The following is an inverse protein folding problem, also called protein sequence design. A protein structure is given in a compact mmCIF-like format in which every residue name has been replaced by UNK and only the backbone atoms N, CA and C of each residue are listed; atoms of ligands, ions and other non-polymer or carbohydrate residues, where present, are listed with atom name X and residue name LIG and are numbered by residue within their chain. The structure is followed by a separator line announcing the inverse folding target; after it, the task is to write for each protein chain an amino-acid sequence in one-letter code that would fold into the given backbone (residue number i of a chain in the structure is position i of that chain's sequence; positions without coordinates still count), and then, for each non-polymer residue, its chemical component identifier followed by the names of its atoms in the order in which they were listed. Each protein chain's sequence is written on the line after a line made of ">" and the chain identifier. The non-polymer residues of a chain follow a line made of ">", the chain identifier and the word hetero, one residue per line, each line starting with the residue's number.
data_IF_177563593628
#
_entry.id   IF_177563593628
#
_cell.length_a   1.000
_cell.length_b   1.000
_cell.length_c   1.000
_cell.angle_alpha   90.00
_cell.angle_beta   90.00
_cell.angle_gamma   90.00
#
_symmetry.space_group_name_H-M   'P 1'
#
loop_
_entity.id
_entity.type
_entity.pdbx_description
1 polymer ?
#
# COMPACT_ATOMS: atom_id res chain seq x y z
N UNK A 1 28.29 10.00 2.90
CA UNK A 1 28.03 10.99 4.40
C UNK A 1 27.16 10.37 5.18
N UNK A 2 26.69 10.07 5.92
CA UNK A 2 25.59 9.41 6.12
C UNK A 2 24.85 10.81 6.95
N UNK A 3 23.38 10.61 6.86
CA UNK A 3 22.79 11.36 7.01
C UNK A 3 22.63 11.42 9.08
N UNK A 4 22.75 12.46 9.78
CA UNK A 4 22.77 12.49 11.22
C UNK A 4 21.15 12.08 11.86
N UNK A 5 20.31 11.07 12.32
CA UNK A 5 19.76 11.14 12.82
C UNK A 5 19.19 12.07 13.88
N UNK A 6 18.39 13.12 14.21
CA UNK A 6 18.46 13.06 15.08
C UNK A 6 17.33 12.41 16.33
N UNK A 7 18.13 12.55 17.25
CA UNK A 7 16.81 11.72 18.95
C UNK A 7 16.50 12.47 19.48
N UNK A 8 15.37 11.92 19.52
CA UNK A 8 13.88 12.01 19.40
C UNK A 8 13.19 11.25 18.64
N UNK A 9 12.39 10.16 19.90
CA UNK A 9 11.61 9.65 19.34
C UNK A 9 11.74 8.16 18.30
N UNK A 10 12.71 7.16 18.84
CA UNK A 10 12.77 5.67 18.03
C UNK A 10 11.72 4.65 17.84
N UNK A 11 11.28 4.95 16.57
CA UNK A 11 10.18 3.72 16.09
C UNK A 11 10.23 2.61 17.12
N UNK A 12 8.55 2.00 17.46
CA UNK A 12 8.36 1.05 18.01
C UNK A 12 9.59 -0.31 18.11
N UNK A 13 10.16 -0.72 18.97
CA UNK A 13 11.01 -1.47 18.74
C UNK A 13 10.23 -3.14 19.11
N UNK A 14 10.52 -4.23 18.27
CA UNK A 14 10.82 -5.67 18.88
C UNK A 14 11.93 -6.11 19.19
N UNK A 15 11.35 -7.15 20.09
CA UNK A 15 12.75 -8.13 20.75
C UNK A 15 12.33 -9.61 20.06
N UNK A 16 13.28 -9.73 19.28
CA UNK A 16 13.10 -11.40 18.58
C UNK A 16 13.71 -12.17 20.03
N UNK A 17 13.06 -13.57 19.42
CA UNK A 17 13.45 -14.61 20.44
C UNK A 17 14.79 -14.93 21.39
N UNK A 18 15.53 -14.32 20.97
CA UNK A 18 16.93 -14.56 21.26
C UNK A 18 17.55 -13.05 22.35
N UNK A 19 16.55 -12.45 22.43
CA UNK A 19 16.48 -10.56 23.45
C UNK A 19 16.89 -9.63 22.49
N UNK A 20 17.26 -9.78 21.15
CA UNK A 20 17.85 -8.96 20.81
C UNK A 20 16.60 -7.67 19.97
N UNK A 21 17.16 -6.32 20.74
CA UNK A 21 16.07 -5.39 19.74
C UNK A 21 16.24 -4.94 18.47
N UNK A 22 15.67 -4.98 17.43
CA UNK A 22 15.50 -4.70 16.29
C UNK A 22 14.53 -3.27 16.20
N UNK A 23 14.93 -2.09 15.35
CA UNK A 23 13.91 -1.19 14.88
C UNK A 23 12.85 -2.12 14.17
N UNK A 24 11.29 -1.76 13.83
CA UNK A 24 10.70 -2.48 13.41
C UNK A 24 10.43 -2.36 11.76
N UNK A 25 11.35 -1.15 11.26
CA UNK A 25 12.01 -1.48 9.67
C UNK A 25 12.72 -2.81 9.40
N UNK A 26 13.30 -3.36 10.31
CA UNK A 26 14.26 -4.61 10.21
C UNK A 26 13.64 -5.85 9.79
N UNK A 27 12.25 -6.23 10.26
CA UNK A 27 11.37 -7.11 10.36
C UNK A 27 11.24 -7.25 8.58
N UNK A 28 11.24 -8.64 8.37
CA UNK A 28 10.76 -9.02 6.98
C UNK A 28 9.39 -9.96 7.30
N UNK A 29 8.11 -9.71 7.05
CA UNK A 29 7.57 -10.36 7.14
C UNK A 29 7.53 -12.18 6.46
N UNK A 30 6.82 -12.70 7.67
CA UNK A 30 6.89 -14.18 6.99
C UNK A 30 6.35 -14.41 6.12
N UNK A 31 6.32 -15.61 5.01
CA UNK A 31 5.86 -15.76 3.81
C UNK A 31 4.49 -16.19 4.83
N UNK A 32 3.20 -16.20 3.60
CA UNK A 32 2.11 -15.86 3.41
C UNK A 32 1.91 -14.98 4.32
N UNK A 33 1.81 -14.12 5.24
CA UNK A 33 1.61 -13.10 6.20
C UNK A 33 0.35 -12.06 5.25
N UNK A 34 0.67 -12.13 4.16
CA UNK A 34 -0.48 -10.84 3.00
C UNK A 34 -1.63 -11.62 2.88
N UNK A 35 -2.57 -11.09 2.82
CA UNK A 35 -4.03 -11.11 2.12
C UNK A 35 -3.80 -12.05 0.97
N UNK A 36 -3.52 -11.79 -0.10
CA UNK A 36 -2.79 -11.96 -1.53
C UNK A 36 -1.66 -13.42 -1.49
N UNK A 37 -0.90 -13.18 -0.72
CA UNK A 37 -0.31 -14.66 -0.70
C UNK A 37 -1.02 -15.80 0.03
N UNK A 38 -1.96 -15.68 0.79
CA UNK A 38 -2.40 -16.26 1.59
C UNK A 38 -3.54 -17.04 0.04
N UNK A 39 -4.22 -16.05 -0.68
CA UNK A 39 -5.22 -16.26 -1.99
C UNK A 39 -4.31 -17.40 -3.08
N UNK A 40 -3.23 -16.59 -2.85
CA UNK A 40 -2.23 -17.24 -3.75
C UNK A 40 -2.20 -18.74 -3.97
N UNK A 41 -1.75 -19.17 -2.78
CA UNK A 41 -1.28 -20.52 -2.55
C UNK A 41 -2.64 -21.18 -2.18
N UNK A 42 -4.12 -20.83 -1.74
CA UNK A 42 -4.76 -21.35 -1.78
C UNK A 42 -5.67 -21.85 -2.84
N UNK A 43 -5.41 -20.72 -3.75
CA UNK A 43 -5.92 -20.62 -5.12
C UNK A 43 -4.92 -21.60 -6.03
N UNK A 44 -3.82 -21.88 -5.92
CA UNK A 44 -2.62 -22.50 -6.72
C UNK A 44 -3.49 -24.08 -7.41
N UNK A 45 -3.38 -24.11 -8.78
CA UNK A 45 -3.65 -25.37 -9.24
C UNK A 45 -2.55 -26.19 -9.69
N UNK A 46 -2.06 -26.61 -9.05
CA UNK A 46 -0.42 -27.85 -9.67
C UNK A 46 -0.78 -28.76 -11.21
N UNK A 47 -2.04 -28.32 -11.65
CA UNK A 47 -2.50 -29.66 -12.58
C UNK A 47 -2.40 -28.29 -13.94
N UNK A 48 -2.62 -26.96 -13.17
CA UNK A 48 -2.79 -26.18 -14.36
C UNK A 48 -1.26 -26.44 -15.84
N UNK A 49 -2.32 -26.20 -16.92
CA UNK A 49 -1.24 -25.82 -18.47
C UNK A 49 -0.99 -25.04 -18.49
N UNK A 50 -1.28 -23.93 -17.71
CA UNK A 50 -0.84 -22.71 -18.18
C UNK A 50 0.79 -22.46 -17.72
N UNK A 51 1.99 -21.83 -17.90
CA UNK A 51 2.43 -21.22 -17.23
C UNK A 51 2.78 -20.74 -15.96
N UNK A 52 3.80 -20.75 -15.00
CA UNK A 52 3.21 -20.36 -13.62
C UNK A 52 3.03 -18.97 -13.50
N UNK A 53 3.85 -18.34 -14.51
CA UNK A 53 3.64 -16.46 -14.15
C UNK A 53 2.16 -16.31 -14.75
N UNK A 54 1.35 -16.94 -15.66
CA UNK A 54 0.17 -16.35 -16.07
C UNK A 54 -0.79 -16.86 -15.38
N UNK A 55 -0.64 -17.92 -14.69
CA UNK A 55 -1.84 -18.06 -13.85
C UNK A 55 -1.31 -17.37 -12.19
N UNK A 56 -0.27 -17.17 -11.57
CA UNK A 56 -0.49 -16.01 -10.49
C UNK A 56 -0.84 -14.86 -11.39
N UNK A 57 -0.59 -14.45 -12.57
CA UNK A 57 -0.90 -13.35 -13.04
C UNK A 57 -2.89 -13.06 -13.59
N UNK A 58 -3.22 -14.41 -13.46
CA UNK A 58 -5.00 -14.53 -13.59
C UNK A 58 -5.11 -14.57 -11.84
N UNK A 59 -4.40 -15.13 -11.23
CA UNK A 59 -4.69 -15.34 -9.72
C UNK A 59 -5.05 -13.72 -9.09
N UNK A 60 -4.04 -12.94 -9.21
CA UNK A 60 -3.70 -11.67 -8.45
C UNK A 60 -5.14 -10.54 -8.79
N UNK A 61 -4.97 -10.58 -10.60
CA UNK A 61 -6.27 -10.17 -11.24
C UNK A 61 -7.57 -10.53 -10.52
N UNK A 62 -8.02 -11.68 -10.32
CA UNK A 62 -9.05 -12.47 -9.49
C UNK A 62 -9.22 -11.84 -7.72
N UNK A 63 -7.90 -11.90 -7.36
CA UNK A 63 -7.74 -10.80 -6.41
C UNK A 63 -8.31 -9.79 -6.05
N UNK A 64 -7.62 -8.86 -7.23
CA UNK A 64 -8.58 -7.58 -7.06
C UNK A 64 -10.27 -7.42 -7.32
N UNK A 65 -10.15 -8.18 -7.81
CA UNK A 65 -12.20 -7.84 -8.60
C UNK A 65 -12.94 -8.73 -7.77
N UNK A 66 -12.38 -9.20 -6.48
CA UNK A 66 -13.29 -9.81 -5.41
C UNK A 66 -13.77 -8.91 -4.88
N UNK A 67 -15.46 -8.93 -4.17
CA UNK A 67 -15.82 -8.81 -3.73
C UNK A 67 -15.11 -8.39 -2.20
N UNK A 68 -15.00 -7.54 -1.41
CA UNK A 68 -14.24 -7.39 -0.28
C UNK A 68 -14.87 -7.47 1.16
N UNK A 69 -15.91 -7.65 0.65
CA UNK A 69 -17.20 -8.36 2.08
C UNK A 69 -16.50 -9.47 3.23
N UNK A 70 -15.61 -10.59 2.30
CA UNK A 70 -15.23 -11.61 3.07
C UNK A 70 -13.75 -11.20 4.13
N UNK A 71 -13.99 -11.85 5.24
CA UNK A 71 -13.94 -12.30 6.55
C UNK A 71 -12.25 -13.09 6.68
N UNK A 72 -12.50 -13.99 5.62
CA UNK A 72 -11.51 -15.19 5.74
C UNK A 72 -9.86 -14.10 5.36
N UNK A 73 -9.90 -13.29 5.14
CA UNK A 73 -8.59 -13.09 5.25
C UNK A 73 -7.86 -11.56 6.06
N UNK A 74 -9.02 -11.68 7.20
CA UNK A 74 -8.76 -10.65 8.45
C UNK A 74 -7.90 -11.56 9.68
N UNK A 75 -6.15 -11.46 9.34
CA UNK A 75 -5.55 -11.80 10.20
C UNK A 75 -5.32 -11.22 11.65
N UNK A 76 -5.24 -11.21 12.27
CA UNK A 76 -3.94 -11.02 13.38
C UNK A 76 -3.17 -11.29 13.45
N UNK A 77 -1.94 -10.52 13.82
CA UNK A 77 -0.60 -9.99 13.77
C UNK A 77 0.74 -11.42 13.79
N UNK A 78 0.07 -12.16 14.37
CA UNK A 78 0.75 -13.40 15.18
C UNK A 78 1.43 -14.27 13.78
N UNK A 79 0.52 -14.23 13.13
CA UNK A 79 0.68 -16.31 12.55
C UNK A 79 -0.14 -15.88 10.99
N UNK A 80 0.70 -16.32 10.04
CA UNK A 80 -0.46 -16.51 8.55
C UNK A 80 -1.31 -17.75 8.92
N UNK A 81 -2.55 -18.34 8.62
CA UNK A 81 -3.06 -18.75 8.94
C UNK A 81 -2.78 -20.33 8.16
N UNK A 82 -1.95 -20.17 7.09
CA UNK A 82 -1.63 -21.35 6.64
C UNK A 82 0.18 -21.50 6.70
N UNK A 83 0.89 -21.48 6.77
CA UNK A 83 2.20 -21.93 6.41
C UNK A 83 2.59 -21.97 4.74
N UNK A 84 3.34 -21.02 4.39
CA UNK A 84 3.41 -21.54 2.54
C UNK A 84 4.60 -22.91 3.21
N UNK A 85 4.93 -24.12 2.11
CA UNK A 85 5.89 -24.40 2.11
C UNK A 85 7.19 -23.96 1.45
N UNK A 86 8.39 -24.75 1.20
CA UNK A 86 9.60 -23.72 0.57
C UNK A 86 9.44 -24.27 -1.02
N UNK A 87 8.70 -25.12 -1.16
CA UNK A 87 7.92 -25.16 -2.90
C UNK A 87 7.00 -23.66 -3.78
N UNK A 88 6.08 -23.76 -2.42
CA UNK A 88 4.85 -22.66 -2.70
C UNK A 88 5.56 -21.31 -2.34
N UNK A 89 6.50 -21.22 -1.92
CA UNK A 89 7.39 -19.81 -1.86
C UNK A 89 8.28 -19.85 -3.08
N UNK A 90 9.12 -21.24 -3.94
CA UNK A 90 9.83 -20.74 -3.97
C UNK A 90 8.99 -20.89 -5.88
N UNK A 91 7.72 -21.62 -6.02
CA UNK A 91 7.31 -21.44 -7.41
C UNK A 91 6.04 -20.56 -7.63
N UNK A 92 5.58 -19.84 -6.53
CA UNK A 92 4.52 -18.96 -6.68
C UNK A 92 4.70 -17.80 -5.99
N UNK A 93 5.35 -17.71 -4.60
CA UNK A 93 5.37 -16.08 -3.87
C UNK A 93 6.47 -15.60 -4.07
N UNK A 94 7.73 -16.37 -4.11
CA UNK A 94 9.17 -15.43 -4.50
C UNK A 94 9.46 -14.93 -5.83
N UNK A 95 8.44 -15.89 -7.04
CA UNK A 95 9.07 -15.12 -8.26
C UNK A 95 8.01 -13.78 -8.88
N UNK A 96 6.94 -13.47 -7.43
CA UNK A 96 5.92 -12.55 -7.93
C UNK A 96 6.75 -11.31 -7.16
N UNK A 97 7.32 -11.62 -6.21
CA UNK A 97 7.61 -10.25 -5.02
C UNK A 97 8.58 -10.78 -4.01
N UNK A 98 10.01 -11.00 -5.12
CA UNK A 98 11.23 -11.62 -4.24
C UNK A 98 11.99 -10.39 -3.22
N UNK A 99 11.33 -9.39 -3.46
CA UNK A 99 11.94 -8.01 -3.13
C UNK A 99 11.53 -7.68 -1.60
N UNK A 100 12.53 -7.93 -0.58
CA UNK A 100 12.04 -7.63 0.75
C UNK A 100 11.68 -5.92 1.16
N UNK A 101 12.26 -5.43 0.54
CA UNK A 101 11.96 -3.85 0.57
C UNK A 101 10.13 -3.95 0.38
N UNK A 102 9.69 -4.35 -0.41
CA UNK A 102 8.30 -4.23 -1.02
C UNK A 102 7.45 -4.66 -0.58
N UNK A 103 8.12 -6.45 -0.16
CA UNK A 103 7.56 -6.85 0.82
C UNK A 103 7.22 -6.40 2.07
N UNK A 104 8.25 -5.72 2.38
CA UNK A 104 7.88 -5.28 4.07
C UNK A 104 6.79 -4.01 3.64
N UNK A 105 6.81 -3.03 2.40
CA UNK A 105 5.98 -1.78 2.37
C UNK A 105 4.81 -2.64 2.61
N UNK A 106 4.20 -3.25 1.36
CA UNK A 106 3.16 -4.10 1.06
C UNK A 106 2.26 -4.83 2.91
N UNK A 107 3.43 -5.40 3.47
CA UNK A 107 2.60 -5.45 5.13
C UNK A 107 2.34 -4.18 5.60
N UNK A 108 2.75 -2.73 5.63
CA UNK A 108 2.62 -1.94 6.41
C UNK A 108 1.01 -1.06 5.95
N UNK A 109 1.24 -1.28 4.70
CA UNK A 109 0.05 -1.23 3.58
C UNK A 109 -1.34 -1.54 4.16
N UNK A 110 -1.04 -3.00 4.68
CA UNK A 110 -2.34 -3.77 5.18
C UNK A 110 -2.89 -3.70 6.57
N UNK A 111 -2.02 -2.83 7.47
CA UNK A 111 -1.93 -2.14 8.95
C UNK A 111 -2.79 -0.54 9.22
N UNK A 112 -2.47 0.77 7.93
CA UNK A 112 -2.47 1.64 8.31
C UNK A 112 -3.38 1.90 7.24
N UNK A 113 -4.48 2.80 7.50
CA UNK A 113 -4.91 3.32 6.11
C UNK A 113 -4.58 5.23 6.15
N UNK A 114 -3.71 4.61 5.01
CA UNK A 114 -2.64 6.11 4.25
C UNK A 114 -2.57 6.79 3.80
N UNK A 115 -2.71 7.87 3.38
CA UNK A 115 -2.40 8.20 2.15
C UNK A 115 -0.61 7.61 0.71
N UNK A 116 -1.16 6.90 0.09
CA UNK A 116 0.16 6.32 -0.85
C UNK A 116 0.98 7.62 -1.79
N UNK A 117 2.15 7.56 -1.50
CA UNK A 117 3.03 8.20 -2.33
C UNK A 117 3.00 7.65 -3.75
N UNK A 118 3.21 8.08 -4.74
CA UNK A 118 3.44 6.80 -6.11
C UNK A 118 4.24 7.95 -7.03
N UNK A 119 5.25 7.49 -7.59
CA UNK A 119 6.24 7.84 -8.64
C UNK A 119 5.95 6.82 -9.62
N UNK A 120 5.45 7.43 -10.90
CA UNK A 120 4.96 6.91 -12.06
C UNK A 120 5.84 7.49 -13.26
N UNK A 121 6.51 8.56 -13.09
CA UNK A 121 7.51 9.65 -13.85
C UNK A 121 9.01 9.12 -13.15
N UNK A 122 10.25 8.71 -14.11
CA UNK A 122 11.32 9.00 -13.48
C UNK A 122 12.45 9.63 -14.79
N UNK A 123 12.75 10.77 -14.42
CA UNK A 123 13.59 11.79 -14.67
C UNK A 123 14.99 11.74 -13.34
N UNK A 124 15.82 11.39 -13.91
CA UNK A 124 16.97 11.82 -12.48
C UNK A 124 17.12 13.58 -12.29
N UNK A 125 16.78 14.30 -13.23
CA UNK A 125 17.21 15.82 -12.28
C UNK A 125 16.08 16.14 -11.53
N UNK A 126 15.05 15.05 -11.81
CA UNK A 126 13.90 14.94 -11.01
C UNK A 126 13.90 14.84 -9.76
N UNK A 127 15.07 13.69 -8.92
CA UNK A 127 14.99 13.10 -7.85
C UNK A 127 15.04 14.24 -6.59
N UNK A 128 16.02 15.32 -6.65
CA UNK A 128 15.73 16.29 -6.03
C UNK A 128 14.30 17.01 -5.71
N UNK A 129 13.37 17.33 -6.09
CA UNK A 129 11.71 17.63 -6.31
C UNK A 129 11.09 16.18 -5.67
N UNK A 130 11.06 14.78 -6.09
CA UNK A 130 11.27 14.20 -5.27
C UNK A 130 11.69 13.89 -3.83
N UNK A 131 12.50 14.35 -3.45
CA UNK A 131 13.00 14.53 -1.82
C UNK A 131 12.34 15.67 -0.78
N UNK A 132 12.13 16.44 -2.06
CA UNK A 132 11.33 17.53 -1.61
C UNK A 132 9.95 17.54 -1.05
N UNK A 133 9.40 16.97 -1.94
CA UNK A 133 8.10 16.15 -1.50
C UNK A 133 7.51 15.11 -0.92
N UNK A 134 8.38 14.23 -0.29
CA UNK A 134 8.07 13.63 0.74
C UNK A 134 8.59 13.15 1.74
N UNK A 135 10.20 14.22 2.16
CA UNK A 135 10.73 14.59 3.36
C UNK A 135 10.95 15.57 3.85
N UNK A 136 10.66 16.60 2.91
CA UNK A 136 11.15 17.66 3.24
C UNK A 136 9.35 18.56 3.80
N UNK A 137 8.65 17.67 3.53
CA UNK A 137 7.21 17.84 3.81
C UNK A 137 6.39 16.88 4.71
N UNK A 138 6.03 17.62 5.64
CA UNK A 138 5.83 16.01 7.12
C UNK A 138 4.24 15.78 6.14
N UNK A 139 4.28 15.42 4.94
CA UNK A 139 2.89 14.56 4.36
C UNK A 139 2.52 13.42 5.04
N UNK A 140 4.12 12.95 4.92
CA UNK A 140 3.62 11.15 5.48
C UNK A 140 4.70 10.80 6.58
N UNK A 141 5.21 11.85 7.43
CA UNK A 141 5.80 12.34 9.04
C UNK A 141 6.71 10.96 9.07
N UNK A 142 6.83 9.91 9.96
CA UNK A 142 7.65 8.96 9.61
C UNK A 142 6.87 7.18 9.38
N UNK A 143 5.99 7.50 7.99
CA UNK A 143 5.22 6.68 7.33
C UNK A 143 5.99 6.48 5.42
N UNK A 144 6.93 7.83 5.75
CA UNK A 144 7.25 7.99 4.36
C UNK A 144 7.89 7.00 3.86
N UNK A 145 8.58 5.76 4.52
CA UNK A 145 9.64 4.69 4.31
C UNK A 145 8.78 3.47 3.93
N UNK A 146 7.65 3.55 3.84
CA UNK A 146 6.87 2.58 3.65
C UNK A 146 5.79 3.36 2.35
N UNK A 147 5.04 3.89 2.80
CA UNK A 147 4.08 4.83 2.08
C UNK A 147 4.40 5.34 1.03
N UNK A 148 5.23 5.43 0.55
CA UNK A 148 6.55 6.16 -0.91
C UNK A 148 6.92 5.09 -1.55
N UNK A 149 6.10 4.76 -2.89
CA UNK A 149 6.65 4.01 -4.24
C UNK A 149 7.27 4.95 -4.93
N UNK A 150 9.00 4.25 -4.86
CA UNK A 150 9.58 5.31 -5.53
C UNK A 150 10.67 4.56 -6.10
N UNK A 151 10.42 3.17 -6.61
CA UNK A 151 11.21 2.32 -7.20
C UNK A 151 10.88 2.26 -9.04
N UNK A 152 11.83 2.96 -9.44
CA UNK A 152 11.82 3.03 -10.88
C UNK A 152 11.68 1.52 -12.16
N UNK A 153 12.03 0.36 -11.46
CA UNK A 153 11.85 -0.52 -12.09
C UNK A 153 10.82 -1.47 -12.11
N UNK A 154 9.60 -0.51 -10.89
CA UNK A 154 8.51 -1.23 -10.42
C UNK A 154 7.36 -0.60 -11.02
N UNK A 155 7.71 0.83 -10.53
CA UNK A 155 6.51 1.65 -10.58
C UNK A 155 6.52 2.76 -11.32
N UNK A 156 7.46 2.88 -12.34
CA UNK A 156 7.50 3.38 -13.93
C UNK A 156 6.54 3.16 -15.12
N UNK A 157 5.41 3.01 -14.76
CA UNK A 157 3.58 2.90 -15.48
C UNK A 157 3.19 3.90 -16.25
N UNK A 158 3.37 5.31 -16.14
CA UNK A 158 3.42 6.66 -16.53
C UNK A 158 2.02 6.77 -16.06
N UNK A 159 0.82 6.56 -17.40
CA UNK A 159 -0.52 7.04 -17.17
C UNK A 159 -0.87 5.94 -16.61
N UNK A 160 -0.66 4.92 -16.79
CA UNK A 160 -1.43 3.53 -16.48
C UNK A 160 -0.95 2.61 -15.00
N UNK A 161 -1.28 3.71 -14.26
CA UNK A 161 -0.28 4.05 -12.59
C UNK A 161 -1.17 2.95 -11.80
N UNK A 162 -2.14 2.47 -12.20
CA UNK A 162 -3.43 1.25 -11.70
C UNK A 162 -2.97 -0.64 -11.52
N UNK A 163 -1.96 -0.27 -12.78
CA UNK A 163 -0.62 -1.66 -12.80
C UNK A 163 0.16 -1.65 -11.49
N UNK A 164 0.38 -0.34 -10.53
CA UNK A 164 0.78 -1.00 -8.59
C UNK A 164 0.04 -1.36 -7.83
N UNK A 165 -1.27 -2.09 -8.82
CA UNK A 165 -2.04 -3.08 -7.85
C UNK A 165 -1.62 -4.47 -8.09
N UNK A 166 -0.92 -4.46 -9.34
CA UNK A 166 -0.22 -6.20 -9.94
C UNK A 166 0.22 -5.95 -8.63
N UNK A 167 1.48 -5.09 -7.86
CA UNK A 167 2.85 -5.34 -7.60
C UNK A 167 2.15 -5.04 -5.79
N UNK A 168 1.16 -3.71 -5.67
CA UNK A 168 0.80 -3.84 -4.32
C UNK A 168 -0.76 -3.62 -3.90
N UNK A 169 -1.41 -4.83 -4.18
CA UNK A 169 -2.62 -4.78 -4.21
C UNK A 169 -3.26 -4.19 -3.00
N UNK A 170 -2.11 -4.45 -1.72
CA UNK A 170 -2.51 -4.15 -0.56
C UNK A 170 -2.95 -2.38 -0.04
N UNK A 171 -2.38 -1.72 -1.49
CA UNK A 171 -2.41 0.15 -1.54
C UNK A 171 -4.27 0.14 -1.74
N UNK A 172 -5.11 -1.12 -2.68
CA UNK A 172 -6.06 -1.03 -3.40
C UNK A 172 -7.14 -1.77 -2.02
N UNK A 173 -6.89 -2.14 -0.90
CA UNK A 173 -7.95 -2.91 -0.33
C UNK A 173 -7.68 -2.18 1.26
N UNK A 174 -8.92 -0.70 1.13
CA UNK A 174 -8.99 0.25 2.91
C UNK A 174 -9.07 -1.35 3.47
N UNK A 175 -8.19 -1.36 4.44
CA UNK A 175 -8.65 -2.60 5.38
C UNK A 175 -9.02 -2.33 6.50
N UNK A 176 -9.30 -1.22 6.93
CA UNK A 176 -9.23 -0.03 8.27
C UNK A 176 -10.80 0.15 8.38
N UNK A 177 -12.05 0.16 7.46
CA UNK A 177 -13.04 0.70 7.85
C UNK A 177 -13.89 -0.97 8.53
N UNK A 178 -13.44 -1.84 8.60
CA UNK A 178 -13.81 -3.00 9.02
C UNK A 178 -13.76 -3.49 10.49
N UNK A 179 -13.15 -2.83 10.85
CA UNK A 179 -12.56 -3.10 12.26
C UNK A 179 -13.12 -2.01 13.15
N UNK A 180 -13.66 -0.82 12.64
CA UNK A 180 -14.38 0.43 13.46
C UNK A 180 -15.69 0.36 13.08
N UNK A 181 -16.76 -0.12 12.41
CA UNK A 181 -17.99 -0.60 12.26
C UNK A 181 -18.21 -1.66 12.90
N UNK A 182 -18.61 -1.45 14.68
CA UNK A 182 -19.28 -2.46 15.18
C UNK A 182 -21.25 -2.20 14.87
N UNK A 183 -22.23 -2.90 14.54
CA UNK A 183 -22.90 -2.85 14.24
C UNK A 183 -24.03 -2.31 14.63
N UNK A 184 -24.10 -0.70 15.08
CA UNK A 184 -24.90 0.31 15.59
C UNK A 184 -25.67 1.07 14.07
N UNK A 185 -26.51 1.09 14.14
CA UNK A 185 -27.67 1.62 14.19
C UNK A 185 -27.98 1.96 11.98
N UNK A 186 -29.52 1.76 11.44
CA UNK A 186 -29.82 1.86 10.08
C UNK A 186 -30.42 3.08 10.06
N UNK A 187 -29.71 4.41 10.42
CA UNK A 187 -30.75 5.78 9.62
C UNK A 187 -29.62 6.73 9.11
N UNK A 188 -28.99 6.55 8.23
CA UNK A 188 -29.02 8.13 6.97
C UNK A 188 -28.80 7.15 5.45
N UNK A 189 -29.72 7.42 4.29
CA UNK A 189 -29.68 7.30 3.46
C UNK A 189 -28.76 8.61 2.42
N UNK A 190 -27.66 8.97 3.26
CA UNK A 190 -26.77 9.87 2.17
C UNK A 190 -26.09 9.15 1.47
N UNK A 191 -26.38 9.09 0.38
CA UNK A 191 -25.16 8.34 -0.84
C UNK A 191 -23.85 8.25 -0.47
N UNK A 192 -23.50 7.42 0.41
CA UNK A 192 -22.32 6.85 1.14
C UNK A 192 -21.23 7.33 0.16
N UNK A 193 -20.48 8.00 -0.32
CA UNK A 193 -19.25 7.96 -1.12
C UNK A 193 -18.34 7.15 -0.34
N UNK A 194 -18.03 5.90 -0.31
CA UNK A 194 -17.01 5.43 0.50
C UNK A 194 -15.85 5.60 0.48
N UNK A 195 -15.22 6.40 1.21
CA UNK A 195 -13.24 6.56 0.47
C UNK A 195 -12.94 5.50 0.84
N UNK A 196 -12.42 4.96 0.28
CA UNK A 196 -11.47 3.37 0.57
C UNK A 196 -9.88 3.84 0.88
N UNK A 197 -9.40 4.54 -0.19
CA UNK A 197 -8.08 5.44 -0.47
C UNK A 197 -7.92 6.54 -0.89
N UNK A 198 -6.65 7.39 -0.76
CA UNK A 198 -6.04 8.34 -0.75
C UNK A 198 -4.64 8.07 -2.10
N UNK A 199 -4.40 8.35 -2.85
CA UNK A 199 -3.13 8.11 -3.89
C UNK A 199 -2.71 9.61 -4.59
N UNK A 200 -1.54 9.90 -3.73
CA UNK A 200 -1.05 11.29 -4.71
C UNK A 200 0.24 10.45 -5.57
N UNK A 201 0.10 11.17 -7.01
CA UNK A 201 1.01 10.64 -7.60
C UNK A 201 1.74 11.65 -8.35
N UNK A 202 2.86 11.22 -8.38
CA UNK A 202 4.23 12.36 -8.92
C UNK A 202 4.44 11.62 -10.35
N UNK A 203 3.40 12.23 -11.41
CA UNK A 203 3.53 11.66 -12.99
C UNK A 203 4.19 12.75 -13.91
N UNK A 204 4.37 12.23 -14.91
CA UNK A 204 5.11 13.89 -15.69
C UNK A 204 4.77 15.12 -15.85
N UNK A 205 3.91 15.05 -15.19
CA UNK A 205 2.45 16.68 -15.60
C UNK A 205 3.25 17.49 -13.96
N UNK A 206 3.39 16.53 -13.16
CA UNK A 206 3.58 16.97 -11.70
C UNK A 206 5.24 17.73 -11.32
N UNK A 207 5.65 16.84 -12.43
CA UNK A 207 7.31 17.39 -12.24
C UNK A 207 7.53 18.44 -13.64
N UNK A 208 6.37 18.88 -14.55
CA UNK A 208 6.51 20.28 -15.32
C UNK A 208 5.67 21.43 -14.41
N UNK A 209 4.83 20.70 -13.65
CA UNK A 209 3.54 22.09 -13.64
C UNK A 209 4.26 22.32 -11.74
N UNK A 210 4.63 21.36 -10.81
CA UNK A 210 4.76 21.19 -9.46
C UNK A 210 3.88 21.09 -9.31
N UNK A 211 2.71 20.29 -9.24
CA UNK A 211 1.34 20.62 -9.02
C UNK A 211 1.16 18.45 -8.66
N UNK A 212 1.16 17.83 -7.74
CA UNK A 212 1.06 16.45 -7.43
C UNK A 212 -0.33 16.54 -8.00
N UNK A 213 -0.93 14.96 -8.49
CA UNK A 213 -2.01 14.61 -8.86
C UNK A 213 -3.04 13.87 -7.35
N UNK A 214 -4.12 14.35 -6.76
CA UNK A 214 -4.54 13.39 -5.94
C UNK A 214 -5.97 12.84 -6.64
N UNK A 215 -5.81 11.38 -6.03
CA UNK A 215 -6.72 10.64 -6.48
C UNK A 215 -7.48 9.85 -5.28
N UNK A 216 -8.77 10.35 -5.49
CA UNK A 216 -9.97 9.67 -4.29
C UNK A 216 -10.35 8.19 -4.69
N UNK A 217 -10.48 7.22 -4.25
CA UNK A 217 -10.70 6.31 -4.41
C UNK A 217 -11.87 5.61 -3.76
N UNK A 218 -12.88 5.05 -4.30
CA UNK A 218 -13.81 3.87 -3.45
C UNK A 218 -13.26 2.55 -3.05
N UNK A 219 -14.13 1.54 -2.80
CA UNK A 219 -14.39 -0.08 -2.10
C UNK A 219 -13.66 -0.52 -3.41
N UNK A 220 -14.14 0.06 -4.67
CA UNK A 220 -13.65 -1.17 -5.72
C UNK A 220 -13.07 -0.34 -6.65
N UNK A 221 -12.23 0.74 -5.96
CA UNK A 221 -10.70 1.59 -6.48
C UNK A 221 -10.76 2.28 -7.98
N UNK A 222 -12.25 2.89 -8.15
CA UNK A 222 -12.80 3.50 -8.65
C UNK A 222 -12.24 4.80 -8.42
N UNK A 223 -11.93 5.43 -9.55
CA UNK A 223 -11.33 7.24 -9.11
C UNK A 223 -12.97 8.02 -9.08
N UNK A 224 -13.49 8.34 -7.62
CA UNK A 224 -14.42 8.86 -7.12
C UNK A 224 -14.32 10.74 -6.77
N UNK A 225 -12.87 11.03 -6.75
CA UNK A 225 -12.19 12.55 -7.26
C UNK A 225 -10.94 12.54 -7.41
N UNK A 226 -10.33 13.39 -8.37
CA UNK A 226 -8.95 13.97 -9.03
C UNK A 226 -8.94 14.94 -8.75
N UNK A 227 -8.42 15.63 -8.75
CA UNK A 227 -7.33 16.88 -8.47
C UNK A 227 -5.96 17.26 -8.22
N UNK A 228 -5.39 18.23 -9.13
CA UNK A 228 -4.02 18.82 -9.22
C UNK A 228 -3.55 19.72 -8.06
N UNK A 229 -3.38 19.16 -6.77
CA UNK A 229 -2.71 19.88 -5.75
C UNK A 229 -1.39 20.55 -5.44
N UNK A 230 -0.49 21.41 -4.82
CA UNK A 230 -0.06 21.96 -4.45
C UNK A 230 0.80 21.08 -3.42
N UNK A 231 2.23 20.82 -2.87
CA UNK A 231 2.64 20.12 -2.34
C UNK A 231 2.55 20.31 -0.56
N UNK A 232 1.84 21.00 -0.01
CA UNK A 232 1.54 21.52 1.02
C UNK A 232 0.77 20.55 2.00
N UNK A 233 1.08 19.75 2.73
CA UNK A 233 0.34 18.32 3.63
C UNK A 233 -0.68 19.56 4.01
N UNK A 234 -1.03 20.37 4.46
CA UNK A 234 -2.07 21.10 4.87
C UNK A 234 -3.28 21.17 3.44
N UNK A 235 -3.26 21.31 2.64
CA UNK A 235 -3.70 21.62 1.28
C UNK A 235 -4.53 19.73 1.30
N UNK A 236 -3.51 19.42 1.27
CA UNK A 236 -3.59 17.42 0.71
C UNK A 236 -4.52 17.29 2.05
N UNK A 237 -4.18 17.43 3.30
CA UNK A 237 -4.87 16.50 4.59
C UNK A 237 -6.20 17.41 4.63
N UNK A 238 -6.29 19.05 4.18
CA UNK A 238 -7.35 19.29 4.22
C UNK A 238 -8.62 18.92 3.09
N UNK A 239 -7.87 18.88 1.90
CA UNK A 239 -8.65 18.20 0.93
C UNK A 239 -9.25 16.56 1.31
N UNK A 240 -8.31 15.41 1.84
CA UNK A 240 -8.66 14.35 3.00
C UNK A 240 -9.99 15.08 4.04
N UNK A 241 -9.92 15.51 4.69
CA UNK A 241 -10.59 15.92 5.71
C UNK A 241 -11.94 16.67 5.80
N UNK A 242 -11.72 17.38 4.60
CA UNK A 242 -13.48 18.01 3.85
C UNK A 242 -14.04 16.28 2.99
N UNK A 243 -13.63 16.02 2.95
CA UNK A 243 -13.90 14.62 1.96
C UNK A 243 -14.26 13.19 2.96
N UNK A 244 -13.58 13.40 3.80
CA UNK A 244 -14.13 12.28 5.18
C UNK A 244 -14.35 12.85 6.07
N UNK A 245 -15.17 13.13 6.49
CA UNK A 245 -15.81 13.65 8.12
C UNK A 245 -15.24 12.90 8.98
N UNK A 246 -14.87 11.71 8.80
CA UNK A 246 -14.33 10.67 10.03
C UNK A 246 -13.02 10.99 10.21
N UNK A 247 -12.36 11.27 9.62
CA UNK A 247 -11.04 11.85 10.23
C UNK A 247 -10.66 13.13 10.98
N UNK A 248 -12.08 13.84 10.70
CA UNK A 248 -11.84 15.33 11.52
C UNK A 248 -12.33 15.28 13.00
N UNK A 249 -12.39 14.04 13.43
CA UNK A 249 -12.97 14.19 15.43
C UNK A 249 -11.92 13.28 16.00
#
# INVERSE_FOLDING_TARGET
>A
MRPRISSKDTPNKITNMAGDEFPLWEMIPPWGTLPIEQYLIKNWNHFSIDAPSQQRQRLIQRFLERDKTTEEFLFSDELPPRMPTSEEIGLILHPWRSDDVIRRKAYYLTKDSVLVFLRTHYDPEDDGKMNEWVYETDLFEENSWWACLNEPRLFNFGSDWQRVYEIMPEGADGYIEKRIKKPEEPENRLRDINIAAYIVIADQEAFQSGLLRLLCLDDRQNIIGEVRVDRKPAEITELILQRDPILGL
#
